data_IF_568549044614
#
_entry.id   IF_568549044614
#
_cell.length_a   1.000
_cell.length_b   1.000
_cell.length_c   1.000
_cell.angle_alpha   90.00
_cell.angle_beta   90.00
_cell.angle_gamma   90.00
#
_symmetry.space_group_name_H-M   'P 1'
#
loop_
_entity.id
_entity.type
_entity.pdbx_description
1 polymer ?
#
# COMPACT_ATOMS: atom_id res chain seq x y z
N UNK A 1 25.15 -33.39 -14.72
CA UNK A 1 26.11 -32.33 -14.23
C UNK A 1 26.53 -31.15 -15.36
N UNK A 2 26.75 -31.70 -16.25
CA UNK A 2 26.57 -30.29 -17.33
C UNK A 2 24.91 -29.88 -17.92
N UNK A 3 24.65 -31.11 -18.26
CA UNK A 3 22.96 -30.35 -18.14
C UNK A 3 22.02 -29.52 -17.40
N UNK A 4 22.41 -29.81 -16.16
CA UNK A 4 22.33 -29.36 -14.85
C UNK A 4 22.78 -28.01 -14.83
N UNK A 5 24.18 -27.56 -15.37
CA UNK A 5 24.47 -26.16 -14.98
C UNK A 5 24.07 -25.34 -16.52
N UNK A 6 24.08 -25.85 -17.63
CA UNK A 6 22.94 -25.55 -18.68
C UNK A 6 21.79 -24.84 -18.39
N UNK A 7 20.76 -25.70 -17.41
CA UNK A 7 19.45 -26.01 -17.29
C UNK A 7 19.50 -24.61 -16.29
N UNK A 8 20.30 -24.19 -15.31
CA UNK A 8 20.53 -22.90 -13.99
C UNK A 8 20.51 -21.57 -15.09
N UNK A 9 21.11 -22.00 -15.83
CA UNK A 9 21.73 -20.92 -16.74
C UNK A 9 21.02 -20.43 -17.49
N UNK A 10 20.03 -21.39 -18.25
CA UNK A 10 18.81 -21.39 -18.76
C UNK A 10 17.68 -20.46 -18.06
N UNK A 11 17.56 -20.68 -17.24
CA UNK A 11 16.36 -20.72 -15.77
C UNK A 11 16.52 -19.04 -15.43
N UNK A 12 18.25 -18.92 -15.26
CA UNK A 12 17.96 -17.62 -14.53
C UNK A 12 18.39 -16.75 -15.56
N UNK A 13 18.25 -17.24 -17.14
CA UNK A 13 18.13 -15.83 -18.25
C UNK A 13 16.68 -16.14 -18.65
N UNK A 14 15.89 -17.10 -18.51
CA UNK A 14 14.68 -16.86 -18.98
C UNK A 14 13.95 -15.91 -17.56
N UNK A 15 14.44 -16.09 -16.27
CA UNK A 15 14.14 -15.63 -14.93
C UNK A 15 14.24 -13.62 -15.18
N UNK A 16 15.61 -13.73 -16.25
CA UNK A 16 15.62 -12.38 -16.51
C UNK A 16 14.83 -11.48 -17.29
N UNK A 17 14.37 -12.41 -18.61
CA UNK A 17 13.89 -12.17 -19.68
C UNK A 17 12.27 -11.96 -19.00
N UNK A 18 11.72 -13.23 -18.02
CA UNK A 18 10.45 -12.82 -17.56
C UNK A 18 10.33 -11.71 -16.85
N UNK A 19 11.22 -11.78 -15.66
CA UNK A 19 11.41 -10.01 -14.83
C UNK A 19 11.45 -8.78 -15.88
N UNK A 20 11.99 -9.15 -16.97
CA UNK A 20 12.35 -7.57 -18.08
C UNK A 20 10.66 -7.55 -18.87
N UNK A 21 10.12 -8.62 -19.25
CA UNK A 21 8.78 -8.83 -20.17
C UNK A 21 7.67 -8.40 -19.15
N UNK A 22 7.95 -8.81 -17.67
CA UNK A 22 6.75 -7.88 -16.71
C UNK A 22 6.76 -6.35 -15.98
N UNK A 23 8.26 -5.86 -16.82
CA UNK A 23 8.78 -4.12 -16.09
C UNK A 23 9.02 -3.80 -17.67
N UNK A 24 8.41 -3.55 -18.33
CA UNK A 24 8.50 -2.73 -20.08
C UNK A 24 8.96 -1.38 -19.84
N UNK A 25 8.73 -0.90 -18.87
CA UNK A 25 8.58 0.72 -17.95
C UNK A 25 9.91 1.03 -17.45
N UNK A 26 11.34 0.12 -17.94
CA UNK A 26 12.59 0.82 -17.63
C UNK A 26 13.04 1.91 -18.33
N UNK A 27 13.85 3.17 -17.50
CA UNK A 27 14.34 4.34 -18.38
C UNK A 27 15.15 3.37 -19.09
N UNK A 28 15.52 4.27 -20.63
CA UNK A 28 16.01 4.10 -21.58
C UNK A 28 17.26 3.69 -21.45
N UNK A 29 18.10 4.38 -20.32
CA UNK A 29 19.37 3.81 -19.97
C UNK A 29 20.04 2.51 -19.04
N UNK A 30 18.43 1.74 -18.58
CA UNK A 30 18.59 0.48 -17.68
C UNK A 30 18.41 -0.37 -18.95
N UNK A 31 17.72 0.06 -20.53
CA UNK A 31 17.68 -0.84 -21.13
C UNK A 31 18.91 -0.90 -22.11
N UNK A 32 19.73 0.09 -22.29
CA UNK A 32 21.06 0.60 -22.58
C UNK A 32 22.29 -0.51 -21.54
N UNK A 33 22.26 -0.88 -20.68
CA UNK A 33 22.89 -1.48 -19.94
C UNK A 33 22.63 -2.68 -19.50
N UNK A 34 21.57 -3.58 -19.73
CA UNK A 34 21.18 -4.61 -20.17
C UNK A 34 21.39 -5.64 -21.44
N UNK A 35 21.48 -4.69 -22.33
CA UNK A 35 21.49 -5.14 -23.81
C UNK A 35 23.40 -4.84 -23.78
N UNK A 36 23.83 -4.10 -23.01
CA UNK A 36 25.06 -4.83 -23.13
C UNK A 36 26.19 -5.81 -22.67
N UNK A 37 24.81 -5.86 -21.14
CA UNK A 37 25.54 -7.29 -20.56
C UNK A 37 24.64 -8.39 -21.28
N UNK A 38 23.91 -8.05 -21.75
CA UNK A 38 23.07 -9.96 -22.67
C UNK A 38 23.91 -10.22 -23.93
N UNK A 39 24.80 -9.01 -24.51
CA UNK A 39 25.75 -8.85 -25.33
C UNK A 39 27.46 -9.76 -25.10
N UNK A 40 27.38 -9.59 -23.78
CA UNK A 40 28.69 -9.39 -23.73
C UNK A 40 28.80 -10.91 -23.41
N UNK A 41 27.70 -11.65 -22.34
CA UNK A 41 27.75 -12.95 -21.96
C UNK A 41 27.25 -13.63 -23.61
N UNK A 42 27.33 -13.50 -24.35
CA UNK A 42 26.73 -14.21 -25.30
C UNK A 42 28.08 -14.21 -26.29
N UNK A 43 28.76 -13.35 -26.44
CA UNK A 43 30.44 -13.07 -27.02
C UNK A 43 30.86 -13.29 -26.56
N UNK A 44 30.82 -14.49 -25.34
CA UNK A 44 32.23 -15.37 -24.57
C UNK A 44 31.92 -16.62 -24.94
N UNK A 45 30.39 -16.92 -25.40
CA UNK A 45 29.80 -18.56 -25.98
C UNK A 45 29.81 -18.82 -27.13
N UNK A 46 30.85 -18.19 -28.15
CA UNK A 46 31.13 -17.86 -29.37
C UNK A 46 32.43 -18.55 -29.72
N UNK A 47 33.49 -18.54 -29.12
CA UNK A 47 34.87 -18.19 -29.57
C UNK A 47 35.22 -19.89 -29.01
N UNK A 48 35.04 -20.64 -29.97
CA UNK A 48 36.14 -21.40 -30.55
C UNK A 48 36.28 -22.84 -30.44
N UNK A 49 35.09 -23.68 -30.83
CA UNK A 49 35.28 -25.35 -31.09
C UNK A 49 36.20 -26.09 -31.79
N UNK A 50 37.20 -24.95 -32.42
CA UNK A 50 37.86 -25.69 -33.79
C UNK A 50 38.92 -26.18 -33.53
N UNK A 51 39.47 -26.08 -32.25
CA UNK A 51 41.09 -27.03 -31.85
C UNK A 51 40.56 -28.34 -31.16
N UNK A 52 39.81 -29.36 -31.39
CA UNK A 52 40.14 -30.09 -29.92
C UNK A 52 40.41 -31.83 -31.02
N UNK A 53 41.53 -31.97 -32.02
CA UNK A 53 41.78 -33.00 -32.50
C UNK A 53 43.30 -33.49 -31.59
N UNK A 54 43.00 -34.45 -31.27
CA UNK A 54 44.53 -35.77 -30.25
C UNK A 54 45.34 -35.09 -29.32
N UNK A 55 44.91 -35.49 -28.26
CA UNK A 55 45.61 -36.72 -27.02
C UNK A 55 44.57 -36.30 -25.78
N UNK A 56 43.93 -37.39 -25.69
CA UNK A 56 43.65 -38.26 -23.97
C UNK A 56 44.28 -38.66 -23.20
N UNK A 57 44.84 -37.58 -22.36
CA UNK A 57 45.92 -38.06 -21.35
C UNK A 57 45.17 -38.04 -19.77
N UNK A 58 44.16 -38.76 -19.05
CA UNK A 58 44.21 -38.84 -18.24
C UNK A 58 43.94 -37.37 -17.20
N UNK A 59 45.24 -36.89 -16.63
CA UNK A 59 45.39 -35.99 -16.33
C UNK A 59 45.43 -34.48 -16.59
N UNK A 60 44.93 -34.61 -17.95
CA UNK A 60 43.90 -33.22 -18.43
C UNK A 60 42.76 -32.97 -17.95
N UNK A 61 42.08 -34.25 -18.00
CA UNK A 61 40.74 -34.60 -17.34
C UNK A 61 40.16 -33.77 -16.36
N UNK A 62 41.26 -33.78 -15.08
CA UNK A 62 40.67 -33.07 -13.66
C UNK A 62 41.11 -31.80 -13.86
N UNK A 63 41.79 -31.55 -14.71
CA UNK A 63 42.16 -29.88 -14.50
C UNK A 63 41.26 -29.10 -15.58
N UNK A 64 40.71 -29.67 -16.66
CA UNK A 64 39.47 -29.44 -16.99
C UNK A 64 38.28 -29.23 -16.03
N UNK A 65 38.03 -30.19 -15.26
CA UNK A 65 37.26 -30.09 -14.63
C UNK A 65 37.30 -28.91 -13.34
N UNK A 66 38.01 -28.43 -12.89
CA UNK A 66 38.72 -28.22 -11.88
C UNK A 66 38.75 -26.71 -12.20
N UNK A 67 39.20 -26.19 -13.98
CA UNK A 67 38.68 -24.98 -14.40
C UNK A 67 37.38 -24.79 -15.06
N UNK A 68 36.37 -25.66 -15.16
CA UNK A 68 34.85 -25.66 -15.47
C UNK A 68 34.38 -25.09 -13.93
N UNK A 69 34.53 -25.79 -13.13
CA UNK A 69 33.72 -25.89 -11.80
C UNK A 69 34.28 -24.56 -10.91
N UNK A 70 35.60 -23.83 -11.63
CA UNK A 70 35.92 -22.48 -10.98
C UNK A 70 35.04 -21.62 -11.74
N UNK A 71 35.07 -21.56 -13.14
CA UNK A 71 34.37 -21.02 -14.04
C UNK A 71 32.90 -20.85 -13.75
N UNK A 72 32.07 -21.99 -13.69
CA UNK A 72 30.71 -21.85 -12.78
C UNK A 72 30.94 -20.76 -11.45
N UNK A 73 31.90 -21.30 -10.89
CA UNK A 73 31.38 -20.42 -9.24
C UNK A 73 31.65 -18.85 -9.60
N UNK A 74 32.65 -18.31 -10.75
CA UNK A 74 32.77 -16.83 -11.48
C UNK A 74 31.60 -16.42 -11.73
N UNK A 75 31.26 -17.22 -12.66
CA UNK A 75 29.89 -16.66 -13.21
C UNK A 75 28.49 -16.90 -12.32
N UNK A 76 28.56 -17.57 -11.63
CA UNK A 76 27.46 -17.34 -10.30
C UNK A 76 27.77 -15.99 -9.30
N UNK A 77 28.85 -15.83 -8.91
CA UNK A 77 29.30 -14.44 -8.20
C UNK A 77 29.48 -13.41 -8.89
N UNK A 78 29.16 -13.21 -9.77
CA UNK A 78 28.73 -12.27 -11.38
C UNK A 78 27.51 -11.40 -11.62
N UNK A 79 26.67 -13.15 -11.75
CA UNK A 79 25.34 -13.23 -11.73
C UNK A 79 24.98 -12.51 -10.67
N UNK A 80 25.23 -13.13 -9.37
CA UNK A 80 24.40 -12.42 -8.00
C UNK A 80 24.98 -11.07 -8.48
N UNK A 81 25.72 -10.39 -8.30
CA UNK A 81 26.50 -9.21 -8.16
C UNK A 81 25.66 -8.33 -9.23
N UNK A 82 25.35 -8.78 -10.39
CA UNK A 82 24.22 -8.22 -11.23
C UNK A 82 23.24 -7.80 -10.91
N UNK A 83 22.27 -9.01 -10.32
CA UNK A 83 20.86 -9.30 -9.93
C UNK A 83 21.19 -8.57 -8.55
N UNK A 84 22.00 -7.94 -8.00
CA UNK A 84 22.15 -7.00 -6.66
C UNK A 84 22.15 -5.67 -7.07
N UNK A 85 23.30 -5.03 -7.79
CA UNK A 85 23.13 -4.20 -9.27
C UNK A 85 21.97 -3.54 -9.52
N UNK A 86 21.19 -4.43 -10.17
CA UNK A 86 19.80 -4.53 -10.69
C UNK A 86 19.14 -3.89 -9.58
N UNK A 87 19.15 -4.83 -8.57
CA UNK A 87 18.10 -4.65 -7.32
C UNK A 87 18.34 -3.52 -6.50
N UNK A 88 19.43 -2.71 -6.59
CA UNK A 88 20.17 -1.73 -5.98
C UNK A 88 19.36 -0.56 -7.11
N UNK A 89 19.97 -0.87 -8.32
CA UNK A 89 19.34 0.45 -9.13
C UNK A 89 17.97 0.56 -9.51
N UNK A 90 17.23 -0.59 -9.26
CA UNK A 90 15.67 -0.37 -8.94
C UNK A 90 15.16 0.38 -7.77
N UNK A 91 15.83 -0.13 -6.41
CA UNK A 91 15.50 0.54 -5.50
C UNK A 91 16.11 1.59 -5.29
N UNK A 92 16.98 2.42 -5.66
CA UNK A 92 17.59 4.23 -6.39
C UNK A 92 16.56 4.40 -7.27
N UNK A 93 16.38 4.17 -8.23
CA UNK A 93 15.41 4.40 -9.11
C UNK A 93 13.72 4.93 -7.99
N UNK A 94 13.40 3.86 -7.29
CA UNK A 94 12.22 4.12 -6.61
C UNK A 94 12.08 4.81 -5.73
N UNK A 95 13.54 4.99 -4.96
CA UNK A 95 14.09 6.33 -3.80
C UNK A 95 14.33 7.29 -4.87
N UNK A 96 14.49 7.78 -6.19
CA UNK A 96 14.62 9.54 -6.89
C UNK A 96 12.86 9.61 -7.33
N UNK A 97 12.35 8.66 -7.56
CA UNK A 97 10.78 8.74 -8.15
C UNK A 97 10.25 9.85 -6.88
N UNK A 98 9.85 11.43 -7.58
CA UNK A 98 8.80 12.23 -6.64
C UNK A 98 7.62 11.56 -5.97
N UNK A 99 8.00 11.23 -4.84
CA UNK A 99 6.82 10.91 -3.78
C UNK A 99 5.51 11.74 -3.61
N UNK A 100 4.74 11.15 -3.96
CA UNK A 100 3.17 11.95 -4.16
C UNK A 100 2.18 11.20 -2.41
N UNK A 101 0.86 12.57 -2.60
CA UNK A 101 -0.03 12.19 -1.50
C UNK A 101 -0.84 11.51 -2.73
N UNK A 102 -1.80 10.78 -2.05
CA UNK A 102 -2.94 9.69 -2.44
C UNK A 102 -3.83 9.68 -1.69
N UNK A 103 -5.02 10.32 -2.13
CA UNK A 103 -6.29 10.26 -1.14
C UNK A 103 -7.32 9.48 -1.53
N UNK A 104 -7.63 8.63 -0.75
CA UNK A 104 -8.94 7.64 -0.91
C UNK A 104 -10.25 7.89 -0.31
N UNK A 105 -10.57 8.77 -0.80
CA UNK A 105 -12.73 8.44 -0.05
C UNK A 105 -13.50 8.10 -0.44
N UNK A 106 -14.63 7.74 0.08
CA UNK A 106 -15.63 7.28 0.07
C UNK A 106 -16.34 6.62 1.04
N UNK A 107 -17.41 5.53 0.62
CA UNK A 107 -18.26 5.05 1.67
C UNK A 107 -17.92 4.33 2.78
N UNK A 108 -18.50 3.86 3.62
CA UNK A 108 -18.01 2.88 5.22
C UNK A 108 -18.30 1.64 3.87
N UNK A 109 -17.54 0.54 4.70
CA UNK A 109 -17.27 -0.64 4.35
C UNK A 109 -17.35 -0.74 2.87
N UNK A 110 -17.15 0.40 1.76
CA UNK A 110 -16.72 -0.32 0.40
C UNK A 110 -15.13 -1.00 0.11
N UNK A 111 -14.60 -0.97 0.98
CA UNK A 111 -12.75 -1.50 0.78
C UNK A 111 -12.06 -0.65 0.66
N UNK A 112 -12.07 0.54 0.93
CA UNK A 112 -11.07 1.49 0.91
C UNK A 112 -9.49 1.03 1.88
N UNK A 113 -9.96 1.19 2.80
CA UNK A 113 -8.87 0.42 3.74
C UNK A 113 -7.96 -0.44 3.26
N UNK A 114 -8.92 -1.44 2.96
CA UNK A 114 -7.93 -2.67 2.35
C UNK A 114 -7.19 -2.37 1.52
N UNK A 115 -7.60 -1.47 0.56
CA UNK A 115 -6.73 -1.14 -0.94
C UNK A 115 -6.05 0.03 -0.73
N UNK A 116 -6.18 0.81 -0.01
CA UNK A 116 -5.09 1.85 0.33
C UNK A 116 -4.15 1.19 1.49
N UNK A 117 -4.42 0.37 2.24
CA UNK A 117 -2.78 -0.76 2.86
C UNK A 117 -2.24 -1.59 2.28
N UNK A 118 -3.13 -2.33 0.81
CA UNK A 118 -2.26 -2.81 0.08
C UNK A 118 -1.18 -2.42 -0.59
N UNK A 119 -2.55 -0.82 -1.33
CA UNK A 119 -1.20 0.19 -2.34
C UNK A 119 -0.11 0.54 -1.94
N UNK A 120 -0.01 0.96 -0.27
CA UNK A 120 0.43 1.82 0.63
C UNK A 120 1.94 0.64 0.58
N UNK A 121 1.45 -0.59 0.96
CA UNK A 121 2.68 -1.31 0.84
C UNK A 121 3.30 -2.01 -0.57
N UNK A 122 2.58 -2.22 -1.30
CA UNK A 122 3.51 -2.25 -2.71
C UNK A 122 4.58 -0.98 -3.02
N UNK A 123 4.09 0.15 -3.23
CA UNK A 123 4.82 1.64 -3.29
C UNK A 123 5.76 1.73 -1.96
N UNK A 124 5.85 1.47 -1.18
CA UNK A 124 6.36 1.90 0.15
C UNK A 124 6.19 2.83 0.29
N UNK A 125 4.79 3.46 0.64
CA UNK A 125 3.85 4.53 0.84
C UNK A 125 3.83 4.48 2.58
N UNK A 126 3.47 5.29 3.52
CA UNK A 126 3.32 5.07 4.79
C UNK A 126 1.25 4.94 4.40
N UNK A 127 0.89 4.52 5.23
CA UNK A 127 -0.55 4.48 5.19
C UNK A 127 -0.93 5.27 6.07
N UNK A 128 -2.11 5.37 6.36
CA UNK A 128 -3.05 6.77 7.76
C UNK A 128 -4.20 6.42 7.11
N UNK A 129 -4.94 5.60 8.66
CA UNK A 129 -6.15 5.59 8.40
C UNK A 129 -7.07 6.51 9.10
N UNK A 130 -7.48 7.55 8.68
CA UNK A 130 -8.30 8.80 9.01
C UNK A 130 -9.42 8.30 9.94
N UNK A 131 -10.06 7.06 9.58
CA UNK A 131 -11.56 6.81 10.40
C UNK A 131 -10.49 6.14 12.00
N UNK A 132 -9.55 5.91 12.26
CA UNK A 132 -8.91 5.43 13.28
C UNK A 132 -8.15 7.01 13.89
N UNK A 133 -8.28 7.65 13.31
CA UNK A 133 -8.11 9.05 14.41
C UNK A 133 -9.30 9.48 14.94
N UNK A 134 -10.48 9.45 14.45
CA UNK A 134 -11.86 9.83 14.77
C UNK A 134 -12.14 8.61 15.87
N UNK A 135 -11.94 7.71 16.23
CA UNK A 135 -12.05 6.37 16.58
C UNK A 135 -11.03 6.95 18.18
N UNK A 136 -9.73 7.44 18.05
CA UNK A 136 -8.74 7.61 19.02
C UNK A 136 -9.59 8.58 19.81
N UNK A 137 -9.87 9.68 19.13
CA UNK A 137 -10.58 10.92 20.17
C UNK A 137 -12.06 10.44 20.84
N UNK A 138 -12.76 9.40 19.57
CA UNK A 138 -14.32 8.86 20.57
C UNK A 138 -13.05 7.84 21.47
N UNK A 139 -12.68 6.87 21.64
CA UNK A 139 -11.70 6.39 23.19
C UNK A 139 -11.76 7.10 24.18
N UNK A 140 -10.82 8.59 23.68
CA UNK A 140 -10.25 9.32 24.40
C UNK A 140 -11.20 9.81 25.49
N UNK A 141 -12.07 10.54 24.32
CA UNK A 141 -13.87 10.78 24.87
C UNK A 141 -14.48 9.97 26.22
N UNK A 142 -14.21 8.45 25.67
CA UNK A 142 -15.25 7.63 26.40
C UNK A 142 -14.37 7.70 28.25
N UNK A 143 -12.93 7.37 27.79
CA UNK A 143 -12.04 7.38 29.02
C UNK A 143 -11.89 8.82 29.87
N UNK A 144 -12.46 9.60 29.46
CA UNK A 144 -12.58 10.94 29.84
C UNK A 144 -14.08 11.31 30.95
N UNK A 145 -14.75 10.64 30.22
CA UNK A 145 -16.35 10.80 30.65
C UNK A 145 -16.81 12.11 30.03
N UNK A 146 -16.75 11.94 29.02
CA UNK A 146 -17.18 13.30 28.00
C UNK A 146 -19.06 13.25 27.34
N UNK A 147 -19.06 12.07 27.71
CA UNK A 147 -19.91 11.08 27.36
C UNK A 147 -20.86 11.00 28.48
N UNK A 148 -22.26 11.36 28.76
CA UNK A 148 -23.26 11.51 29.74
C UNK A 148 -24.21 10.47 28.50
N UNK A 149 -24.49 9.40 28.85
CA UNK A 149 -25.35 8.81 27.91
C UNK A 149 -24.95 9.12 26.20
N UNK A 150 -25.68 9.59 25.81
CA UNK A 150 -25.77 10.05 24.14
C UNK A 150 -25.28 10.99 24.19
N UNK A 151 -25.90 11.38 24.99
CA UNK A 151 -25.11 13.18 25.15
C UNK A 151 -23.55 13.60 24.86
N UNK A 152 -23.12 14.33 24.47
CA UNK A 152 -21.83 15.02 24.30
C UNK A 152 -21.50 16.04 25.07
N UNK A 153 -20.74 16.14 26.03
CA UNK A 153 -20.16 17.63 26.76
C UNK A 153 -18.93 18.12 25.73
N UNK A 154 -19.61 18.47 24.71
CA UNK A 154 -18.77 19.65 24.14
C UNK A 154 -17.59 20.20 23.90
N UNK A 155 -18.20 20.91 24.80
CA UNK A 155 -17.14 22.40 25.87
C UNK A 155 -15.98 21.72 26.84
N UNK A 156 -16.23 20.34 27.24
CA UNK A 156 -15.37 19.92 28.09
C UNK A 156 -14.44 19.52 26.91
N UNK A 157 -15.09 18.63 25.40
CA UNK A 157 -13.88 18.09 24.70
C UNK A 157 -13.44 18.95 24.40
N UNK A 158 -13.75 20.39 23.87
CA UNK A 158 -12.90 21.27 23.21
C UNK A 158 -11.68 21.88 24.04
N UNK A 159 -12.03 21.68 25.45
CA UNK A 159 -10.95 22.08 26.20
C UNK A 159 -9.69 21.41 25.68
N UNK A 160 -9.97 20.05 26.13
CA UNK A 160 -9.20 18.68 25.91
C UNK A 160 -8.35 18.11 24.38
N UNK A 161 -9.39 19.14 23.68
CA UNK A 161 -8.68 18.49 21.58
C UNK A 161 -7.92 18.67 21.33
N UNK A 162 -6.32 20.07 21.89
CA UNK A 162 -5.33 20.12 22.27
C UNK A 162 -4.13 19.33 22.73
N UNK A 163 -4.91 18.42 23.72
CA UNK A 163 -3.94 17.23 24.27
C UNK A 163 -4.17 15.55 23.21
N UNK A 164 -4.56 15.90 22.66
CA UNK A 164 -5.15 14.70 21.96
C UNK A 164 -3.77 14.93 20.39
N UNK A 165 -2.80 13.60 20.85
CA UNK A 165 -1.91 13.36 19.54
C UNK A 165 -2.14 11.72 19.47
N UNK A 166 -2.28 11.99 17.64
CA UNK A 166 -2.50 10.74 17.54
C UNK A 166 -1.47 10.19 16.12
N UNK A 167 -0.70 9.05 16.53
CA UNK A 167 0.48 8.71 15.82
C UNK A 167 0.41 7.24 15.16
N UNK A 168 0.98 7.00 14.03
CA UNK A 168 1.11 5.61 13.12
C UNK A 168 2.37 4.87 13.86
N UNK A 169 2.08 4.05 14.05
CA UNK A 169 3.48 2.97 13.70
C UNK A 169 3.51 1.77 13.22
N UNK A 170 4.31 1.33 12.57
CA UNK A 170 4.10 0.31 11.50
C UNK A 170 4.84 -0.86 12.86
N UNK A 171 3.55 -2.35 12.90
CA UNK A 171 4.18 -3.23 13.39
C UNK A 171 4.64 -4.09 12.59
N UNK A 172 5.76 -4.91 12.96
CA UNK A 172 6.57 -5.58 12.53
C UNK A 172 5.92 -6.46 12.15
N UNK A 173 4.85 -7.15 13.27
CA UNK A 173 4.49 -8.93 13.25
C UNK A 173 3.49 -8.68 12.14
N UNK A 174 2.24 -7.45 12.13
CA UNK A 174 1.26 -7.80 11.20
C UNK A 174 1.75 -6.77 9.76
N UNK A 175 2.69 -6.52 9.80
CA UNK A 175 3.26 -5.49 9.07
C UNK A 175 1.83 -4.31 8.41
N UNK A 176 1.36 -4.17 9.56
CA UNK A 176 0.55 -2.68 9.18
C UNK A 176 0.94 -1.72 10.32
N UNK A 177 0.17 -0.45 9.94
CA UNK A 177 0.17 0.43 11.02
C UNK A 177 -0.57 0.16 12.09
N UNK A 178 -0.34 0.54 13.12
CA UNK A 178 -1.12 0.59 14.48
C UNK A 178 -1.07 1.83 14.95
N UNK A 179 -2.27 2.41 15.27
CA UNK A 179 -2.79 3.17 15.82
C UNK A 179 -2.29 3.87 17.48
N UNK A 180 -1.82 4.78 17.48
CA UNK A 180 -1.27 5.31 18.82
C UNK A 180 -1.52 6.55 19.30
N UNK A 181 -2.76 6.52 20.62
CA UNK A 181 -3.15 7.86 21.52
C UNK A 181 -1.97 8.47 21.93
N UNK A 182 -1.96 9.74 22.15
CA UNK A 182 -0.64 10.02 23.34
C UNK A 182 0.36 9.09 23.50
N UNK A 183 0.97 8.53 22.76
CA UNK A 183 1.86 7.89 22.52
C UNK A 183 1.54 6.03 22.72
N UNK A 184 0.27 5.49 23.54
CA UNK A 184 -0.01 4.97 23.74
C UNK A 184 -0.51 4.16 22.65
N UNK A 185 -0.59 2.53 22.29
CA UNK A 185 -0.99 1.61 21.19
C UNK A 185 -2.49 1.43 21.66
N UNK A 186 -3.51 2.08 21.05
CA UNK A 186 -5.21 1.74 21.42
C UNK A 186 -5.53 0.96 19.88
N UNK A 187 -5.06 0.29 19.11
CA UNK A 187 -5.27 -0.03 17.81
C UNK A 187 -6.33 -0.84 18.44
N UNK A 188 -5.85 -1.91 19.14
CA UNK A 188 -7.26 -2.90 19.31
C UNK A 188 -8.76 -2.40 20.37
N UNK A 189 -8.70 -1.22 21.01
CA UNK A 189 -9.40 -0.37 21.89
C UNK A 189 -10.20 0.19 20.66
N UNK A 190 -9.68 0.49 19.77
CA UNK A 190 -10.45 1.95 18.92
C UNK A 190 -11.50 1.22 17.89
N UNK A 191 -11.01 -0.16 18.11
CA UNK A 191 -12.00 -1.21 17.11
C UNK A 191 -13.07 -2.01 17.78
N UNK A 192 -13.28 -1.33 19.09
CA UNK A 192 -14.75 -2.34 19.82
C UNK A 192 -15.77 -1.53 19.12
N UNK A 193 -17.20 -2.22 19.61
CA UNK A 193 -18.08 -2.08 19.02
C UNK A 193 -19.16 -0.36 19.95
N UNK A 194 -18.21 -0.51 21.35
CA UNK A 194 -18.43 0.84 21.83
C UNK A 194 -18.16 2.27 21.22
N UNK A 195 -16.77 2.00 20.73
CA UNK A 195 -15.92 2.86 19.93
C UNK A 195 -16.41 3.40 18.73
N UNK A 196 -17.08 2.10 18.15
CA UNK A 196 -17.91 1.63 17.09
C UNK A 196 -19.03 2.91 16.49
N UNK A 197 -20.09 2.67 17.58
CA UNK A 197 -21.54 3.00 17.60
C UNK A 197 -20.78 4.90 18.09
N UNK A 198 -20.25 5.26 19.15
CA UNK A 198 -20.10 6.48 19.39
C UNK A 198 -19.22 7.75 18.15
N UNK A 199 -18.49 7.14 17.17
CA UNK A 199 -17.27 7.63 15.98
C UNK A 199 -18.45 8.55 15.58
N UNK A 200 -19.52 8.16 14.76
CA UNK A 200 -20.09 9.20 13.98
C UNK A 200 -20.61 10.54 14.77
N UNK A 201 -20.79 10.61 15.91
CA UNK A 201 -21.26 12.02 16.54
C UNK A 201 -20.52 12.53 17.02
N UNK A 202 -19.31 12.44 16.78
CA UNK A 202 -17.74 12.79 17.50
C UNK A 202 -16.96 13.43 16.09
N UNK A 203 -17.25 12.90 15.12
CA UNK A 203 -16.85 13.75 14.00
C UNK A 203 -17.60 14.10 13.37
N UNK A 204 -18.45 14.69 13.66
CA UNK A 204 -19.69 16.00 13.40
C UNK A 204 -19.07 17.07 13.80
N UNK A 205 -18.17 16.99 14.91
CA UNK A 205 -18.00 18.54 15.88
C UNK A 205 -16.68 18.86 14.71
N UNK A 206 -16.98 20.51 14.85
CA UNK A 206 -16.72 21.22 13.78
C UNK A 206 -14.82 21.17 14.34
N UNK A 207 -14.94 21.76 15.71
CA UNK A 207 -13.52 21.74 16.19
C UNK A 207 -12.56 20.74 16.44
N UNK A 208 -13.31 19.33 16.53
CA UNK A 208 -12.41 18.07 16.53
C UNK A 208 -12.48 18.00 15.28
N UNK A 209 -13.11 17.97 14.14
CA UNK A 209 -12.73 18.01 12.28
C UNK A 209 -11.24 19.08 12.16
N UNK A 210 -10.97 20.42 12.67
CA UNK A 210 -9.88 21.48 12.98
C UNK A 210 -8.71 20.60 12.99
N UNK A 211 -9.01 19.68 14.49
CA UNK A 211 -7.90 19.35 14.79
C UNK A 211 -7.41 18.15 14.19
N UNK A 212 -8.17 17.00 13.86
CA UNK A 212 -7.72 15.84 12.95
C UNK A 212 -7.19 16.68 11.21
N UNK A 213 -7.79 17.21 11.05
CA UNK A 213 -7.28 17.93 9.90
C UNK A 213 -5.74 18.19 9.76
N UNK A 214 -5.63 19.54 10.83
CA UNK A 214 -4.75 19.85 11.18
C UNK A 214 -3.32 19.22 11.40
N UNK A 215 -3.75 17.71 11.98
CA UNK A 215 -2.57 16.68 12.14
C UNK A 215 -2.28 15.79 11.11
N UNK A 216 -3.30 15.45 10.57
CA UNK A 216 -3.82 14.55 8.76
C UNK A 216 -2.39 15.55 8.03
N UNK A 217 -2.77 16.96 7.71
CA UNK A 217 -1.75 18.21 7.09
C UNK A 217 -0.50 17.82 7.45
N UNK A 218 -0.17 17.42 8.51
CA UNK A 218 0.94 17.39 9.47
C UNK A 218 1.49 16.42 8.87
N UNK A 219 1.06 15.08 8.92
CA UNK A 219 1.49 14.09 8.51
C UNK A 219 1.69 13.88 6.66
N UNK A 220 0.73 14.42 6.26
CA UNK A 220 1.31 14.72 4.92
C UNK A 220 2.55 15.62 4.02
N UNK A 221 3.10 15.93 5.20
CA UNK A 221 4.22 17.33 4.84
C UNK A 221 5.12 16.64 3.64
N UNK A 222 5.46 15.70 4.10
CA UNK A 222 6.75 14.80 3.63
C UNK A 222 6.33 14.05 2.22
N UNK A 223 5.46 13.99 1.78
CA UNK A 223 4.45 13.03 0.68
C UNK A 223 4.55 11.58 1.06
N UNK A 224 4.78 10.98 0.20
CA UNK A 224 4.69 9.90 0.12
C UNK A 224 3.72 8.67 1.57
N UNK A 225 2.60 9.03 1.21
CA UNK A 225 1.63 8.90 1.87
C UNK A 225 0.30 8.12 1.23
N UNK A 226 -0.41 7.37 1.75
CA UNK A 226 -1.76 6.98 1.16
C UNK A 226 -2.56 6.67 2.40
N UNK A 227 -3.04 8.11 2.38
CA UNK A 227 -4.64 8.10 3.16
C UNK A 227 -5.89 7.86 3.18
N UNK A 228 -6.54 7.03 3.74
CA UNK A 228 -8.13 6.57 3.68
C UNK A 228 -9.03 8.05 4.54
N UNK A 229 -10.11 8.21 3.82
CA UNK A 229 -11.23 8.55 4.58
C UNK A 229 -12.80 9.08 4.22
N UNK A 230 -12.94 10.05 3.70
CA UNK A 230 -14.58 10.84 4.05
C UNK A 230 -14.34 11.85 2.80
N UNK A 231 -13.09 12.77 3.13
CA UNK A 231 -12.63 14.19 2.56
C UNK A 231 -11.33 14.79 2.54
N UNK A 232 -10.53 13.35 2.24
CA UNK A 232 -9.02 13.64 2.09
C UNK A 232 -8.97 14.44 0.81
N UNK A 233 -9.06 13.94 -0.02
CA UNK A 233 -9.15 14.71 -1.65
C UNK A 233 -9.86 16.20 -1.48
N UNK A 234 -10.79 16.38 -0.72
CA UNK A 234 -11.81 17.64 -0.33
C UNK A 234 -11.02 18.60 0.25
N UNK A 235 -10.99 18.18 1.58
CA UNK A 235 -10.34 18.82 2.96
C UNK A 235 -8.80 18.95 3.40
N UNK A 236 -8.64 17.68 3.38
CA UNK A 236 -7.07 17.05 4.03
C UNK A 236 -6.08 17.59 3.21
N UNK A 237 -5.94 17.31 1.88
CA UNK A 237 -5.22 17.26 0.87
C UNK A 237 -5.92 17.57 -0.83
N UNK A 238 -6.22 18.82 -0.93
CA UNK A 238 -7.22 19.51 -2.05
C UNK A 238 -6.24 19.01 -3.16
N UNK A 239 -4.57 19.18 -2.62
CA UNK A 239 -3.69 19.03 -4.28
C UNK A 239 -3.11 17.63 -4.26
N UNK A 240 -3.58 16.77 -3.30
CA UNK A 240 -3.34 15.15 -3.60
C UNK A 240 -3.04 15.07 -5.07
N UNK A 241 -1.96 14.47 -5.50
CA UNK A 241 -1.64 13.79 -7.00
C UNK A 241 -2.70 12.94 -7.53
N UNK A 242 -2.62 11.80 -6.62
CA UNK A 242 -3.58 10.93 -6.73
C UNK A 242 -5.09 11.06 -5.80
N UNK A 243 -6.07 11.38 -6.37
CA UNK A 243 -7.44 10.70 -5.77
C UNK A 243 -8.59 9.92 -6.18
N UNK A 244 -8.92 9.18 -5.08
CA UNK A 244 -10.14 8.30 -5.71
C UNK A 244 -11.00 7.61 -4.90
N UNK A 245 -12.08 8.14 -5.59
CA UNK A 245 -13.46 8.35 -4.42
C UNK A 245 -13.87 6.59 -4.84
N UNK A 246 -13.65 5.82 -4.06
CA UNK A 246 -14.53 4.52 -4.15
C UNK A 246 -15.83 4.58 -3.65
N UNK A 247 -16.63 3.75 -4.23
CA UNK A 247 -18.31 3.42 -3.91
C UNK A 247 -18.09 2.25 -3.85
N UNK A 248 -19.50 1.47 -3.68
CA UNK A 248 -20.14 0.43 -3.89
C UNK A 248 -21.59 0.34 -3.40
N UNK A 249 -22.65 -0.49 -3.92
CA UNK A 249 -23.92 -0.27 -3.50
C UNK A 249 -23.96 -0.34 -2.01
N UNK A 250 -24.56 0.16 -1.38
CA UNK A 250 -25.46 0.21 0.22
C UNK A 250 -25.92 -1.71 0.66
N UNK A 251 -26.02 -2.38 -0.12
CA UNK A 251 -26.70 -3.83 0.17
C UNK A 251 -24.96 -5.00 -0.22
N UNK A 252 -24.26 -4.33 -1.10
CA UNK A 252 -22.91 -4.58 -0.96
C UNK A 252 -21.75 -4.92 0.35
N UNK A 253 -21.76 -3.42 0.95
CA UNK A 253 -21.17 -2.99 2.12
C UNK A 253 -21.65 -3.55 3.12
N UNK A 254 -23.16 -3.76 3.28
CA UNK A 254 -23.58 -4.36 4.50
C UNK A 254 -23.62 -5.96 4.32
N UNK A 255 -23.63 -6.30 3.12
CA UNK A 255 -23.35 -7.71 3.33
C UNK A 255 -21.65 -8.14 3.79
N UNK A 256 -20.55 -7.58 3.12
CA UNK A 256 -19.59 -7.21 3.60
C UNK A 256 -19.13 -7.19 4.84
N UNK A 257 -19.99 -6.35 5.75
CA UNK A 257 -20.16 -6.70 6.82
C UNK A 257 -20.68 -7.12 7.75
N UNK A 258 -21.60 -8.07 7.50
CA UNK A 258 -22.02 -9.17 8.07
C UNK A 258 -21.23 -10.20 7.74
N UNK A 259 -20.66 -10.16 6.71
CA UNK A 259 -19.93 -11.45 6.83
C UNK A 259 -18.57 -11.25 7.39
N UNK A 260 -17.56 -9.90 7.92
CA UNK A 260 -16.73 -9.77 8.66
C UNK A 260 -17.19 -9.80 10.05
N UNK A 261 -18.56 -9.57 10.51
CA UNK A 261 -18.72 -9.69 12.13
C UNK A 261 -19.10 -11.11 12.36
N UNK A 262 -19.70 -11.56 11.46
CA UNK A 262 -19.71 -13.60 11.58
C UNK A 262 -18.69 -14.30 11.87
N UNK A 263 -17.51 -13.66 10.81
CA UNK A 263 -15.95 -14.00 11.04
C UNK A 263 -15.36 -14.18 12.56
N UNK A 264 -15.99 -13.52 12.99
CA UNK A 264 -15.38 -12.87 14.36
C UNK A 264 -16.68 -13.41 15.80
N UNK A 265 -17.41 -14.00 14.80
CA UNK A 265 -18.10 -14.71 15.96
C UNK A 265 -19.27 -14.10 16.63
N UNK A 266 -19.90 -13.02 16.26
CA UNK A 266 -20.21 -11.51 16.52
C UNK A 266 -22.30 -11.94 16.09
N UNK A 267 -22.85 -12.35 16.43
CA UNK A 267 -24.07 -12.07 16.30
C UNK A 267 -24.90 -10.76 15.34
N UNK A 268 -25.23 -10.52 14.43
CA UNK A 268 -25.93 -9.34 13.74
C UNK A 268 -27.21 -9.61 13.01
N UNK A 269 -27.72 -9.11 12.85
CA UNK A 269 -29.03 -8.94 11.59
C UNK A 269 -28.11 -7.92 10.50
N UNK A 270 -28.65 -8.33 9.10
CA UNK A 270 -28.31 -8.18 7.93
C UNK A 270 -29.59 -6.95 8.02
N UNK A 271 -30.35 -6.63 8.44
CA UNK A 271 -31.36 -5.53 7.82
C UNK A 271 -30.53 -4.32 9.20
N UNK A 272 -30.26 -4.43 10.10
CA UNK A 272 -29.77 -3.78 11.25
C UNK A 272 -28.60 -3.09 10.67
N UNK A 273 -27.75 -3.85 10.06
CA UNK A 273 -26.22 -4.09 9.48
C UNK A 273 -26.37 -2.40 8.06
N UNK A 274 -27.74 -2.99 7.20
CA UNK A 274 -27.94 -2.10 5.72
C UNK A 274 -28.64 -0.71 6.45
N UNK A 275 -29.55 -0.89 7.51
CA UNK A 275 -30.25 0.56 7.72
C UNK A 275 -28.91 1.34 8.42
N UNK A 276 -28.21 0.71 9.38
CA UNK A 276 -26.74 1.82 9.66
C UNK A 276 -25.66 1.78 8.98
N UNK A 277 -25.52 1.34 7.48
CA UNK A 277 -25.31 1.93 6.16
C UNK A 277 -25.29 2.83 5.95
N UNK A 278 -26.96 2.88 5.79
CA UNK A 278 -27.59 3.97 5.26
C UNK A 278 -27.74 5.18 5.88
N UNK A 279 -27.55 5.07 6.82
CA UNK A 279 -27.98 6.46 7.52
C UNK A 279 -26.42 7.10 8.03
N UNK A 280 -25.22 6.00 8.25
CA UNK A 280 -23.95 6.77 7.93
C UNK A 280 -24.04 7.59 6.80
N UNK A 281 -24.04 6.85 6.14
CA UNK A 281 -23.90 7.66 4.07
C UNK A 281 -24.89 8.81 4.18
N UNK A 282 -26.25 8.70 5.11
CA UNK A 282 -26.87 10.22 5.02
C UNK A 282 -26.34 10.89 6.14
N UNK A 283 -25.21 10.62 6.88
CA UNK A 283 -24.79 11.28 8.11
C UNK A 283 -23.58 12.14 7.53
N UNK A 284 -22.94 11.14 6.52
CA UNK A 284 -21.54 11.64 6.22
C UNK A 284 -21.42 12.50 5.07
N UNK A 285 -22.93 12.21 3.91
CA UNK A 285 -22.49 13.44 2.88
C UNK A 285 -23.85 14.47 3.38
N UNK A 286 -24.38 14.57 4.81
CA UNK A 286 -25.53 16.24 4.86
C UNK A 286 -25.15 16.76 6.22
N UNK A 287 -23.50 16.23 6.66
CA UNK A 287 -22.95 17.07 7.82
C UNK A 287 -22.59 18.65 6.96
N UNK A 288 -22.44 19.68 8.09
CA UNK A 288 -22.24 21.05 7.55
C UNK A 288 -21.08 20.96 7.49
N UNK A 289 -19.69 20.21 7.63
CA UNK A 289 -18.51 20.51 8.06
C UNK A 289 -17.77 19.49 6.96
N UNK A 290 -17.51 19.54 5.69
CA UNK A 290 -16.34 18.49 5.38
C UNK A 290 -17.20 17.43 4.56
N UNK A 291 -18.54 17.82 4.24
CA UNK A 291 -19.25 16.47 3.88
C UNK A 291 -18.71 15.95 2.94
N UNK A 292 -19.24 14.22 2.96
CA UNK A 292 -18.56 12.92 2.02
C UNK A 292 -19.29 13.62 0.73
N UNK A 293 -18.30 14.06 -0.15
CA UNK A 293 -17.75 14.04 -1.82
C UNK A 293 -17.12 13.80 -2.71
N UNK A 294 -17.38 13.50 -3.53
CA UNK A 294 -16.19 13.12 -4.75
C UNK A 294 -15.73 14.47 -5.24
N UNK A 295 -14.39 14.14 -5.13
CA UNK A 295 -13.65 16.10 -5.79
C UNK A 295 -13.59 15.86 -6.92
N UNK A 296 -13.75 17.02 -7.62
CA UNK A 296 -13.87 17.40 -9.18
C UNK A 296 -13.28 16.34 -9.75
N UNK A 297 -11.52 16.08 -9.49
CA UNK A 297 -10.34 15.33 -9.98
C UNK A 297 -10.39 14.08 -9.37
N UNK A 298 -10.97 13.60 -8.89
CA UNK A 298 -11.10 12.37 -8.08
C UNK A 298 -11.81 11.24 -9.26
N UNK A 299 -10.66 10.06 -9.47
CA UNK A 299 -11.39 8.67 -10.24
C UNK A 299 -12.21 8.54 -9.22
N UNK A 300 -13.36 7.79 -10.10
CA UNK A 300 -14.52 7.16 -9.37
C UNK A 300 -14.25 6.03 -9.73
N UNK A 301 -13.95 4.77 -8.46
CA UNK A 301 -14.01 3.44 -8.56
C UNK A 301 -15.05 2.77 -7.97
N UNK A 302 -15.86 2.36 -8.84
CA UNK A 302 -17.10 0.99 -8.29
C UNK A 302 -17.02 -0.53 -7.83
N UNK A 303 -16.49 0.04 -6.79
CA UNK A 303 -15.67 -1.60 -5.88
C UNK A 303 -16.89 -2.84 -5.53
N UNK A 304 -18.14 -2.39 -6.54
CA UNK A 304 -19.13 -3.63 -6.13
C UNK A 304 -18.71 -4.82 -6.57
N UNK A 305 -18.24 -5.26 -7.32
CA UNK A 305 -18.12 -6.40 -8.30
C UNK A 305 -16.61 -6.86 -8.24
N UNK A 306 -15.66 -5.85 -7.92
CA UNK A 306 -14.12 -6.23 -8.01
C UNK A 306 -13.54 -7.05 -7.55
N UNK A 307 -12.80 -8.31 -7.90
CA UNK A 307 -11.85 -8.89 -7.33
C UNK A 307 -10.66 -8.08 -6.31
N UNK A 308 -10.14 -7.99 -5.20
CA UNK A 308 -9.02 -7.95 -5.05
C UNK A 308 -7.98 -8.24 -6.19
N UNK A 309 -7.82 -8.55 -6.66
CA UNK A 309 -6.31 -8.43 -7.97
C UNK A 309 -6.82 -7.62 -8.81
N UNK A 310 -8.04 -7.29 -9.36
CA UNK A 310 -8.17 -6.48 -10.14
C UNK A 310 -8.43 -4.85 -9.79
N UNK A 311 -8.77 -4.70 -8.07
CA UNK A 311 -8.20 -3.72 -7.41
C UNK A 311 -7.40 -2.92 -7.28
N UNK A 312 -6.35 -3.97 -7.10
CA UNK A 312 -4.88 -4.27 -7.01
C UNK A 312 -4.53 -3.46 -8.32
N UNK A 313 -4.18 -4.49 -9.15
CA UNK A 313 -4.22 -4.04 -10.84
C UNK A 313 -4.50 -2.76 -11.44
N UNK A 314 -5.79 -1.99 -10.84
CA UNK A 314 -6.64 -0.88 -11.44
C UNK A 314 -5.94 0.33 -10.32
N UNK A 315 -5.55 0.12 -9.50
CA UNK A 315 -4.56 1.12 -8.93
C UNK A 315 -3.23 1.45 -8.93
N UNK A 316 -2.79 0.40 -8.88
CA UNK A 316 -1.29 0.08 -9.87
C UNK A 316 -0.89 0.91 -10.77
N UNK A 317 -1.91 0.83 -11.50
CA UNK A 317 -2.28 1.38 -13.36
C UNK A 317 -2.32 2.72 -13.06
N UNK A 318 -3.25 3.42 -12.01
CA UNK A 318 -3.72 4.42 -11.96
C UNK A 318 -2.23 5.43 -10.92
N UNK A 319 -1.49 4.66 -10.03
CA UNK A 319 -0.59 5.23 -9.55
C UNK A 319 0.77 5.33 -10.36
N UNK A 320 1.16 4.51 -11.67
CA UNK A 320 2.00 4.70 -12.68
C UNK A 320 1.76 5.84 -13.40
N UNK A 321 0.79 5.95 -13.84
CA UNK A 321 -0.01 7.15 -14.82
C UNK A 321 0.32 8.51 -14.11
N UNK A 322 0.23 8.67 -13.31
CA UNK A 322 0.32 9.66 -12.26
C UNK A 322 1.72 10.21 -12.03
N UNK A 323 2.83 8.87 -11.84
CA UNK A 323 4.06 9.03 -11.34
C UNK A 323 4.86 9.22 -12.87
N UNK A 324 4.19 8.57 -14.11
CA UNK A 324 4.79 9.08 -15.46
C UNK A 324 4.63 10.92 -15.85
N UNK A 325 3.67 11.17 -15.45
CA UNK A 325 3.03 12.43 -15.70
C UNK A 325 3.74 13.68 -15.30
N UNK A 326 4.44 13.10 -13.98
CA UNK A 326 4.98 14.20 -13.04
C UNK A 326 6.91 14.19 -13.34
N UNK A 327 6.94 12.98 -13.83
CA UNK A 327 8.25 13.00 -13.91
C UNK A 327 9.00 13.29 -15.86
#
# INVERSE_FOLDING_TARGET
ALGDCLISIIYNIILVFLIWGKYSTFPKNVHALLFFFTQQTFLFHFFNPSKASTCFCATNVTRYFKNTVSLARILNEILKFSILQVLYLYNYSIKVMKKITIAIDGFSSCGKSTMAKDLAREIGYIYIDSGAMYRAVTLYSIENGIFQGDRIDAEKLKSLIKDIHISFRLNPETGRPDTYLNGVNVENKIRTMEVSSRVSPIATLDFVREAMVAQQQEMGKAKGIVMDGRDIGTTVFPDAELKIFVTATPEIRAQRRYDELKAKGEEASFDEILENVKQRDYIDQNRDVSPLRKASDALLLDNSHLSISQQKEWLAEQFERVIKEKN
#
